data_IF_934594137799
#
_entry.id   IF_934594137799
#
_cell.length_a   1.000
_cell.length_b   1.000
_cell.length_c   1.000
_cell.angle_alpha   90.00
_cell.angle_beta   90.00
_cell.angle_gamma   90.00
#
_symmetry.space_group_name_H-M   'P 1'
#
loop_
_entity.id
_entity.type
_entity.pdbx_description
1 polymer ?
#
# COMPACT_ATOMS: atom_id res chain seq x y z
N UNK A 1 -6.56 -15.05 -14.53
CA UNK A 1 -6.53 -13.66 -15.20
C UNK A 1 -5.18 -13.06 -14.43
N UNK A 2 -4.05 -12.12 -15.81
CA UNK A 2 -2.90 -11.88 -15.31
C UNK A 2 -3.24 -10.40 -14.18
N UNK A 3 -2.86 -10.41 -13.46
CA UNK A 3 -2.68 -8.53 -12.53
C UNK A 3 -1.21 -8.39 -13.01
N UNK A 4 -1.69 -7.15 -13.53
CA UNK A 4 -0.37 -6.24 -14.14
C UNK A 4 0.10 -5.03 -13.53
N UNK A 5 -0.56 -4.85 -11.90
CA UNK A 5 -0.61 -3.87 -11.18
C UNK A 5 -1.49 -2.91 -11.98
N UNK A 6 -1.59 -1.98 -10.97
CA UNK A 6 -2.20 -0.68 -10.99
C UNK A 6 -1.61 0.42 -10.13
N UNK A 7 -0.44 1.51 -10.29
CA UNK A 7 -0.33 2.38 -9.03
C UNK A 7 -1.27 3.38 -9.29
N UNK A 8 -1.51 3.90 -7.88
CA UNK A 8 -2.76 5.19 -7.41
C UNK A 8 -2.17 5.78 -6.83
N UNK A 9 -1.31 6.08 -5.85
CA UNK A 9 -0.84 6.69 -5.10
C UNK A 9 0.94 6.84 -5.51
N UNK A 10 1.56 7.74 -5.57
CA UNK A 10 3.03 8.31 -5.67
C UNK A 10 2.91 9.43 -5.36
N UNK A 11 4.26 9.41 -4.60
CA UNK A 11 5.51 10.52 -3.91
C UNK A 11 6.54 10.33 -3.85
N UNK A 12 7.38 11.48 -4.35
CA UNK A 12 8.60 11.50 -4.22
C UNK A 12 8.74 11.96 -2.73
N UNK A 13 9.77 10.77 -2.31
CA UNK A 13 10.48 11.35 -0.73
C UNK A 13 11.96 12.09 -1.08
N UNK A 14 12.62 12.80 -0.02
CA UNK A 14 13.45 13.95 -0.35
C UNK A 14 15.12 13.57 -0.19
N UNK A 15 14.99 11.60 -0.26
CA UNK A 15 16.21 11.45 -0.56
C UNK A 15 16.23 10.47 -2.36
N UNK A 16 14.60 11.06 -2.97
CA UNK A 16 14.95 10.77 -4.16
C UNK A 16 14.49 9.52 -4.95
N UNK A 17 13.30 8.62 -3.93
CA UNK A 17 12.82 7.67 -4.20
C UNK A 17 11.19 7.82 -4.19
N UNK A 18 10.45 7.45 -5.54
CA UNK A 18 9.27 7.27 -5.63
C UNK A 18 8.78 6.48 -4.63
N UNK A 19 8.11 6.65 -4.04
CA UNK A 19 7.38 5.54 -3.57
C UNK A 19 5.58 5.27 -3.67
N UNK A 20 5.45 4.29 -4.35
CA UNK A 20 4.49 3.84 -4.79
C UNK A 20 3.19 2.73 -3.97
N UNK A 21 2.14 3.38 -3.71
CA UNK A 21 1.10 2.65 -3.42
C UNK A 21 0.43 1.73 -5.04
N UNK A 22 0.55 0.90 -5.18
CA UNK A 22 -0.43 0.13 -5.88
C UNK A 22 -1.81 -0.58 -5.68
N UNK A 23 -2.65 -0.81 -6.38
CA UNK A 23 -4.13 -1.29 -5.74
C UNK A 23 -3.72 -3.24 -5.69
N UNK A 24 -3.24 -3.75 -6.61
CA UNK A 24 -2.78 -4.95 -6.63
C UNK A 24 -1.91 -5.67 -6.22
N UNK A 25 -0.39 -4.92 -5.73
CA UNK A 25 0.83 -5.38 -5.30
C UNK A 25 1.40 -4.87 -4.52
N UNK A 26 0.51 -4.03 -3.65
CA UNK A 26 1.20 -3.21 -2.16
C UNK A 26 2.05 -2.38 -2.32
N UNK A 27 2.71 -2.04 -1.70
CA UNK A 27 3.62 -0.49 -1.49
C UNK A 27 5.00 -0.91 -1.74
N UNK A 28 5.71 0.11 -2.58
CA UNK A 28 6.88 -0.07 -3.34
C UNK A 28 7.81 1.34 -3.11
N UNK A 29 8.57 1.15 -3.07
CA UNK A 29 10.22 2.46 -3.33
C UNK A 29 10.40 1.82 -4.26
N UNK A 30 10.96 2.96 -5.72
CA UNK A 30 11.54 2.68 -6.43
C UNK A 30 13.01 3.93 -6.32
N UNK A 31 14.52 3.32 -6.63
CA UNK A 31 15.42 4.25 -6.52
C UNK A 31 15.87 4.35 -8.72
N UNK A 32 15.74 5.65 -9.28
CA UNK A 32 16.76 5.34 -10.54
C UNK A 32 17.35 5.55 -10.34
N UNK A 33 18.20 6.31 -9.95
CA UNK A 33 19.74 6.30 -9.82
C UNK A 33 20.77 4.97 -9.64
N UNK A 34 19.95 3.80 -8.77
CA UNK A 34 20.50 2.68 -8.28
C UNK A 34 19.90 1.63 -9.26
N UNK A 35 19.03 2.08 -10.50
CA UNK A 35 17.80 1.21 -10.84
C UNK A 35 17.25 -0.08 -10.16
N UNK A 36 16.80 0.25 -9.28
CA UNK A 36 16.65 -0.57 -8.26
C UNK A 36 14.62 -0.32 -7.85
N UNK A 37 14.18 -1.87 -7.07
CA UNK A 37 13.04 -1.70 -7.15
C UNK A 37 12.95 -2.70 -5.44
N UNK A 38 12.43 -1.95 -4.67
CA UNK A 38 11.87 -2.15 -3.10
C UNK A 38 10.57 -2.48 -2.84
N UNK A 39 9.97 -3.38 -2.94
CA UNK A 39 8.94 -4.45 -2.72
C UNK A 39 8.77 -3.81 -0.68
N UNK A 40 8.33 -2.91 -0.22
CA UNK A 40 7.95 -2.34 1.20
C UNK A 40 7.07 -3.23 1.75
N UNK A 41 5.80 -3.83 1.02
CA UNK A 41 5.01 -4.44 1.74
C UNK A 41 4.42 -4.94 0.67
N UNK A 42 3.98 -6.30 0.25
CA UNK A 42 3.15 -7.25 -0.48
C UNK A 42 1.72 -6.90 -0.39
N UNK A 43 0.79 -6.88 -1.46
CA UNK A 43 -0.62 -7.60 -1.14
C UNK A 43 -0.59 -8.90 -0.54
N UNK A 44 -1.86 -9.30 0.23
CA UNK A 44 -1.47 -11.16 0.93
C UNK A 44 -0.75 -10.86 1.92
N UNK A 45 -0.12 -9.98 2.40
CA UNK A 45 0.74 -9.57 3.69
C UNK A 45 0.33 -8.95 4.97
N UNK A 46 0.12 -9.14 5.97
CA UNK A 46 -0.24 -8.55 7.15
C UNK A 46 0.71 -7.71 7.67
N UNK A 47 -0.32 -6.39 8.12
CA UNK A 47 0.10 -4.82 7.92
C UNK A 47 0.55 -4.86 9.65
N UNK A 48 0.18 -5.90 10.16
CA UNK A 48 0.37 -6.05 11.63
C UNK A 48 1.07 -7.23 12.05
N UNK A 49 1.84 -7.69 13.02
CA UNK A 49 2.38 -8.63 13.71
C UNK A 49 0.47 -9.68 14.10
N UNK A 50 -0.33 -8.76 14.43
CA UNK A 50 -1.74 -9.12 14.38
C UNK A 50 -2.26 -10.18 13.52
N UNK A 51 -2.08 -11.43 14.11
CA UNK A 51 -2.71 -12.79 12.94
C UNK A 51 -4.13 -12.98 12.84
N UNK A 52 -5.15 -12.22 13.48
CA UNK A 52 -6.67 -12.34 13.25
C UNK A 52 -6.71 -10.73 12.05
N UNK A 53 -5.61 -9.71 12.13
CA UNK A 53 -6.01 -8.81 11.31
C UNK A 53 -5.54 -9.05 9.61
N UNK A 54 -6.45 -8.57 8.95
CA UNK A 54 -6.82 -9.08 7.24
C UNK A 54 -5.53 -8.37 6.86
N UNK A 55 -5.30 -9.20 5.44
CA UNK A 55 -3.90 -9.13 5.15
C UNK A 55 -4.50 -7.78 4.01
N UNK A 56 -3.65 -7.13 3.69
CA UNK A 56 -3.47 -6.05 2.49
C UNK A 56 -3.98 -6.63 1.36
N UNK A 57 -5.18 -5.82 0.39
CA UNK A 57 -5.52 -5.77 -0.69
C UNK A 57 -6.01 -5.28 -1.12
N UNK A 58 -6.15 -3.97 -1.23
CA UNK A 58 -6.48 -2.53 -2.26
C UNK A 58 -5.89 -1.27 -1.52
N UNK A 59 -4.37 -1.22 -1.83
CA UNK A 59 -4.07 0.47 -1.59
C UNK A 59 -4.26 1.25 -2.27
N UNK A 60 -4.38 2.73 -2.38
CA UNK A 60 -4.98 3.60 -2.91
C UNK A 60 -4.02 4.91 -3.04
N UNK A 61 -4.24 5.96 -1.45
CA UNK A 61 -3.11 6.83 -1.64
C UNK A 61 -2.33 6.44 -0.89
N UNK A 62 -1.18 7.29 -0.54
CA UNK A 62 -0.20 7.23 0.18
C UNK A 62 0.36 9.36 0.70
N UNK A 63 0.79 9.19 1.69
CA UNK A 63 1.81 10.41 2.12
C UNK A 63 3.02 10.10 2.72
N UNK A 64 4.34 11.06 2.63
CA UNK A 64 5.53 10.87 3.27
C UNK A 64 5.10 11.99 4.69
N UNK A 65 5.77 11.01 5.81
CA UNK A 65 5.48 12.19 7.22
C UNK A 65 6.84 12.77 6.78
N UNK A 66 6.84 14.15 7.83
CA UNK A 66 8.43 14.34 8.04
C UNK A 66 8.93 13.74 9.03
N UNK A 67 8.98 13.15 9.62
CA UNK A 67 9.83 12.19 9.79
C UNK A 67 10.19 10.41 9.46
N UNK A 68 9.64 10.54 7.88
CA UNK A 68 10.09 9.60 7.05
C UNK A 68 9.14 8.42 7.23
N UNK A 69 8.32 8.36 8.04
CA UNK A 69 7.32 7.23 7.86
C UNK A 69 5.76 7.60 7.27
N UNK A 70 5.25 6.46 6.33
CA UNK A 70 4.96 6.52 5.19
C UNK A 70 3.94 6.02 6.34
N UNK A 71 2.39 6.94 5.60
CA UNK A 71 1.27 6.64 5.69
C UNK A 71 0.16 6.62 4.38
N UNK A 72 -0.43 5.75 4.36
CA UNK A 72 -1.11 5.11 3.61
C UNK A 72 -2.95 4.63 3.51
N UNK A 73 -3.66 4.58 2.70
CA UNK A 73 -4.92 4.13 2.68
C UNK A 73 -4.99 2.81 1.87
N UNK A 74 -5.88 2.27 2.91
CA UNK A 74 -6.52 0.96 1.88
C UNK A 74 -8.21 1.15 1.71
N UNK A 75 -8.15 1.12 0.86
CA UNK A 75 -10.21 1.32 0.72
C UNK A 75 -11.03 0.18 0.84
N UNK A 76 -10.25 -0.57 0.87
CA UNK A 76 -10.75 -1.81 1.30
C UNK A 76 -10.12 -3.07 1.68
N UNK A 77 -10.26 -3.43 2.99
CA UNK A 77 -9.37 -5.26 3.39
C UNK A 77 -10.33 -6.33 2.78
N UNK A 78 -11.44 -6.04 1.95
CA UNK A 78 -12.31 -7.45 1.81
C UNK A 78 -12.38 -7.32 0.09
N UNK A 79 -12.38 -6.38 -0.32
CA UNK A 79 -12.48 -6.19 -2.00
C UNK A 79 -11.31 -5.57 -2.64
N UNK A 80 -10.48 -6.05 -3.71
CA UNK A 80 -9.87 -5.23 -4.35
C UNK A 80 -10.28 -4.53 -5.46
N UNK A 81 -9.69 -3.28 -6.75
CA UNK A 81 -10.34 -2.33 -7.14
C UNK A 81 -10.63 -3.33 -8.30
N UNK A 82 -11.18 -4.08 -8.51
CA UNK A 82 -11.82 -4.76 -9.99
C UNK A 82 -13.21 -4.74 -9.25
N UNK A 83 -13.33 -5.83 -7.84
CA UNK A 83 -14.33 -5.80 -7.17
C UNK A 83 -15.17 -4.52 -6.24
N UNK A 84 -14.31 -3.24 -6.60
CA UNK A 84 -14.72 -2.24 -5.71
C UNK A 84 -15.98 -1.93 -6.02
N UNK A 85 -17.19 -1.91 -6.62
CA UNK A 85 -18.49 -2.18 -6.57
C UNK A 85 -19.19 -2.90 -5.52
N UNK A 86 -18.67 -3.92 -5.34
CA UNK A 86 -19.40 -5.29 -4.10
C UNK A 86 -18.80 -4.02 -2.54
N UNK A 87 -17.75 -3.40 -2.46
CA UNK A 87 -17.25 -3.02 -1.40
C UNK A 87 -18.89 -1.99 -0.89
N UNK A 88 -18.68 -0.95 -2.43
CA UNK A 88 -19.88 -0.09 -2.61
C UNK A 88 -21.01 -0.22 -2.07
N UNK A 89 -21.51 -1.22 -2.80
CA UNK A 89 -23.21 -2.37 -2.65
C UNK A 89 -22.81 -2.40 -1.05
N UNK A 90 -22.11 -3.37 -0.11
CA UNK A 90 -21.91 -3.41 1.53
C UNK A 90 -21.51 -2.53 2.21
N UNK A 91 -21.31 -1.32 1.61
CA UNK A 91 -21.53 -0.16 2.49
C UNK A 91 -21.23 -0.08 3.90
N UNK A 92 -20.26 -0.91 3.79
CA UNK A 92 -19.70 -1.31 5.59
C UNK A 92 -17.84 -0.38 5.31
N UNK A 93 -17.58 0.17 6.77
CA UNK A 93 -16.25 0.92 6.91
C UNK A 93 -15.16 -0.78 6.75
N UNK A 94 -14.84 -0.68 5.60
CA UNK A 94 -14.24 -2.17 5.21
C UNK A 94 -12.40 -1.26 4.67
N UNK A 95 -12.52 -0.13 5.05
CA UNK A 95 -11.44 0.35 4.63
C UNK A 95 -10.42 0.58 5.97
N UNK A 96 -9.17 0.96 5.84
CA UNK A 96 -7.92 1.47 6.63
C UNK A 96 -6.84 2.53 6.38
N UNK A 97 -6.87 2.99 7.55
CA UNK A 97 -5.38 3.40 7.26
C UNK A 97 -4.42 3.44 8.07
N UNK A 98 -2.98 3.20 7.70
CA UNK A 98 -1.99 2.33 8.04
C UNK A 98 -0.79 3.29 7.71
N UNK A 99 0.08 3.39 8.56
CA UNK A 99 1.32 3.87 8.59
C UNK A 99 2.55 2.41 9.02
N UNK A 100 3.69 2.89 7.93
CA UNK A 100 4.83 2.63 7.84
C UNK A 100 6.04 3.01 8.70
N UNK A 101 6.74 2.20 9.24
CA UNK A 101 7.87 3.01 9.85
C UNK A 101 9.18 2.24 9.49
N UNK A 102 9.82 3.02 8.21
CA UNK A 102 11.29 2.20 7.77
C UNK A 102 12.22 1.43 8.89
N UNK A 103 12.30 2.28 10.07
CA UNK A 103 13.50 1.99 11.24
C UNK A 103 12.74 0.83 12.20
N UNK A 104 11.56 0.32 11.80
CA UNK A 104 11.34 -0.94 12.96
C UNK A 104 11.42 -1.87 12.00
N UNK A 105 12.29 -2.04 10.74
CA UNK A 105 12.75 -2.82 10.13
C UNK A 105 13.52 -3.92 10.85
N UNK A 106 13.22 -5.00 11.84
CA UNK A 106 13.63 -6.01 12.06
C UNK A 106 14.03 -6.95 11.03
#
# INVERSE_FOLDING_TARGET
MHLCGRPLGLRLSDVGELIIADAYLGLFAINWQEEKVIKILGAGELPTNDEKAPPIKYLNDLDILPDGRIIFSESSAKFDDRDFILDLFEHRPNGRLLIYDPRKKT
#
